data_IF_406063852683
#
_entry.id   IF_406063852683
#
_cell.length_a   1.000
_cell.length_b   1.000
_cell.length_c   1.000
_cell.angle_alpha   90.00
_cell.angle_beta   90.00
_cell.angle_gamma   90.00
#
_symmetry.space_group_name_H-M   'P 1'
#
loop_
_entity.id
_entity.type
_entity.pdbx_description
1 polymer ?
#
# COMPACT_ATOMS: atom_id res chain seq x y z
N UNK A 1 -12.33 -13.58 15.51
CA UNK A 1 -11.01 -13.27 15.72
C UNK A 1 -10.74 -12.41 16.74
N UNK A 2 -10.08 -12.06 17.53
CA UNK A 2 -9.33 -11.08 18.45
C UNK A 2 -8.20 -10.67 17.55
N UNK A 3 -8.43 -9.39 17.24
CA UNK A 3 -7.49 -8.23 16.60
C UNK A 3 -6.36 -8.20 18.11
N UNK A 4 -5.39 -9.03 17.83
CA UNK A 4 -4.22 -8.86 18.38
C UNK A 4 -3.14 -8.11 18.05
N UNK A 5 -3.09 -6.99 18.11
CA UNK A 5 -2.10 -6.01 17.76
C UNK A 5 -1.70 -5.03 18.64
N UNK A 6 -0.43 -5.46 19.01
CA UNK A 6 -0.46 -5.14 20.43
C UNK A 6 0.50 -3.37 20.42
N UNK A 7 0.43 -3.11 19.59
CA UNK A 7 1.14 -1.83 19.21
C UNK A 7 0.06 -0.51 19.43
N UNK A 8 -0.28 -0.14 20.24
CA UNK A 8 -1.70 0.72 20.35
C UNK A 8 -1.07 2.46 19.97
N UNK A 9 0.05 2.42 19.89
CA UNK A 9 0.86 4.17 19.36
C UNK A 9 0.90 4.16 17.52
N UNK A 10 1.28 2.79 17.40
CA UNK A 10 2.29 2.71 15.98
C UNK A 10 0.95 3.89 14.53
N UNK A 11 1.78 4.63 14.22
CA UNK A 11 1.68 5.72 13.28
C UNK A 11 0.96 6.89 14.27
N UNK A 12 1.05 6.64 14.96
CA UNK A 12 0.45 8.08 16.16
C UNK A 12 1.85 9.42 16.21
N UNK A 13 1.25 10.30 16.74
CA UNK A 13 2.29 11.29 16.86
C UNK A 13 3.50 11.37 17.43
N UNK A 14 3.36 10.26 18.74
CA UNK A 14 4.41 9.55 20.09
C UNK A 14 5.31 8.94 18.90
N UNK A 15 4.60 7.96 17.86
CA UNK A 15 5.80 6.92 17.39
C UNK A 15 5.92 7.70 16.59
N UNK A 16 5.90 8.35 15.89
CA UNK A 16 6.29 9.12 14.02
C UNK A 16 7.99 10.04 15.16
N UNK A 17 7.63 10.68 16.37
CA UNK A 17 8.36 11.08 17.15
C UNK A 17 9.51 10.54 17.50
N UNK A 18 9.38 9.03 17.61
CA UNK A 18 10.45 8.35 18.29
C UNK A 18 10.90 7.11 16.96
N UNK A 19 10.57 7.79 15.64
CA UNK A 19 10.76 7.08 14.47
C UNK A 19 11.37 8.14 12.93
N UNK A 20 12.10 8.94 13.44
CA UNK A 20 12.75 9.69 12.56
C UNK A 20 12.90 9.80 11.42
N UNK A 21 13.45 8.23 10.79
CA UNK A 21 13.59 7.76 9.27
C UNK A 21 12.00 7.33 9.00
N UNK A 22 11.17 7.39 9.31
CA UNK A 22 9.72 7.41 9.16
C UNK A 22 9.04 8.30 8.50
N UNK A 23 8.62 8.00 7.00
CA UNK A 23 7.48 9.11 6.12
C UNK A 23 6.45 9.67 7.20
N UNK A 24 6.60 11.10 7.44
CA UNK A 24 5.12 11.43 7.69
C UNK A 24 4.29 12.44 6.68
N UNK A 25 2.93 12.30 6.09
CA UNK A 25 2.72 13.69 5.50
C UNK A 25 2.57 14.89 6.40
N UNK A 26 3.35 15.87 6.04
CA UNK A 26 2.83 17.34 6.33
C UNK A 26 1.21 17.86 6.71
N UNK A 27 0.99 17.81 7.75
CA UNK A 27 -0.78 18.67 7.67
C UNK A 27 -1.32 17.43 8.46
N UNK A 28 -1.30 15.87 8.65
CA UNK A 28 -1.93 15.24 8.82
C UNK A 28 -2.36 15.44 10.42
N UNK A 29 -3.41 15.35 10.92
CA UNK A 29 -3.67 14.81 12.34
C UNK A 29 -3.35 13.54 12.71
N UNK A 30 -3.25 13.37 14.01
CA UNK A 30 -3.14 12.10 14.60
C UNK A 30 -4.16 11.15 14.39
N UNK A 31 -3.83 10.47 13.93
CA UNK A 31 -4.61 9.17 13.71
C UNK A 31 -4.93 8.64 11.93
N UNK A 32 -4.56 10.09 11.14
CA UNK A 32 -4.84 10.39 9.76
C UNK A 32 -4.70 8.91 9.01
N UNK A 33 -3.58 8.31 9.12
CA UNK A 33 -2.86 7.20 8.69
C UNK A 33 -4.02 5.86 8.61
N UNK A 34 -4.89 5.56 9.75
CA UNK A 34 -5.84 4.96 9.95
C UNK A 34 -7.54 5.48 9.47
N UNK A 35 -7.50 6.13 8.80
CA UNK A 35 -8.94 7.17 8.47
C UNK A 35 -8.61 6.69 6.77
N UNK A 36 -8.97 5.48 6.15
CA UNK A 36 -8.87 6.22 4.35
C UNK A 36 -9.47 7.20 4.05
N UNK A 37 -9.15 7.51 2.87
CA UNK A 37 -9.89 8.05 2.11
C UNK A 37 -10.80 7.56 1.41
N UNK A 38 -11.68 7.70 0.82
CA UNK A 38 -12.75 7.00 0.06
C UNK A 38 -12.36 7.22 -1.43
N UNK A 39 -13.08 5.61 -2.25
CA UNK A 39 -12.50 5.99 -3.53
C UNK A 39 -12.48 7.12 -4.24
N UNK A 40 -13.88 7.46 -4.44
CA UNK A 40 -14.06 9.15 -5.03
C UNK A 40 -13.33 10.07 -4.83
N UNK A 41 -12.49 10.27 -3.26
CA UNK A 41 -11.75 11.32 -2.77
C UNK A 41 -10.55 11.23 -3.73
N UNK A 42 -9.76 9.55 -3.71
CA UNK A 42 -8.68 8.99 -4.47
C UNK A 42 -9.19 9.98 -5.95
N UNK A 43 -10.17 9.27 -6.70
CA UNK A 43 -9.72 9.44 -7.88
C UNK A 43 -10.22 11.00 -8.70
N UNK A 44 -10.62 11.57 -7.64
CA UNK A 44 -11.01 13.37 -7.67
C UNK A 44 -9.42 13.87 -7.29
N UNK A 45 -8.62 13.39 -6.19
CA UNK A 45 -7.46 13.85 -5.92
C UNK A 45 -6.55 13.70 -7.15
N UNK A 46 -6.47 12.49 -7.83
CA UNK A 46 -5.96 12.27 -8.78
C UNK A 46 -5.79 12.16 -10.52
N UNK A 47 -7.14 12.79 -10.60
CA UNK A 47 -7.82 13.41 -11.80
C UNK A 47 -8.29 12.11 -12.60
N UNK A 48 -8.54 11.11 -11.92
CA UNK A 48 -9.56 9.86 -13.10
C UNK A 48 -10.38 9.83 -13.49
N UNK A 49 -11.03 10.00 -14.58
CA UNK A 49 -12.29 10.17 -15.24
C UNK A 49 -12.77 8.95 -15.34
N UNK A 50 -13.88 8.93 -14.25
CA UNK A 50 -15.39 8.56 -14.21
C UNK A 50 -15.98 7.08 -13.88
N UNK A 51 -16.63 7.16 -12.78
CA UNK A 51 -18.02 5.94 -12.55
C UNK A 51 -17.56 4.35 -12.21
N UNK A 52 -16.48 3.65 -12.66
CA UNK A 52 -15.83 2.38 -12.13
C UNK A 52 -14.22 2.04 -11.99
N UNK A 53 -13.81 1.58 -11.01
CA UNK A 53 -12.34 1.49 -10.76
C UNK A 53 -12.35 0.09 -11.08
N UNK A 54 -10.88 -0.16 -11.77
CA UNK A 54 -10.47 -1.25 -12.21
C UNK A 54 -10.27 -1.74 -10.82
N UNK A 55 -10.82 -3.02 -10.31
CA UNK A 55 -10.20 -4.03 -9.27
C UNK A 55 -9.49 -5.02 -9.81
N UNK A 56 -8.39 -5.39 -8.69
CA UNK A 56 -7.14 -6.22 -8.93
C UNK A 56 -7.56 -7.70 -8.34
N UNK A 57 -7.98 -8.47 -8.43
CA UNK A 57 -7.98 -9.66 -8.00
C UNK A 57 -7.70 -10.53 -8.19
N UNK A 58 -6.16 -10.85 -7.81
CA UNK A 58 -5.17 -12.35 -7.90
C UNK A 58 -5.30 -13.50 -7.84
N UNK A 59 -5.83 -14.34 -9.25
CA UNK A 59 -6.22 -15.63 -9.18
C UNK A 59 -8.01 -15.34 -9.47
N UNK A 60 -8.73 -14.72 -9.61
CA UNK A 60 -10.08 -14.38 -9.98
C UNK A 60 -10.28 -13.33 -11.31
N UNK A 61 -9.94 -12.26 -11.38
CA UNK A 61 -9.89 -11.50 -12.36
C UNK A 61 -8.62 -10.61 -13.42
N UNK A 62 -7.52 -11.00 -12.49
CA UNK A 62 -6.21 -11.36 -13.29
C UNK A 62 -5.68 -12.74 -12.93
N UNK A 63 -5.12 -13.54 -13.86
CA UNK A 63 -4.86 -14.68 -14.24
C UNK A 63 -3.75 -14.87 -14.77
N UNK A 64 -2.94 -15.76 -14.71
CA UNK A 64 -1.36 -16.00 -15.28
C UNK A 64 -1.77 -17.72 -15.67
N UNK A 65 -1.97 -17.86 -17.00
CA UNK A 65 -1.90 -19.05 -17.65
C UNK A 65 -0.99 -18.93 -18.70
N UNK A 66 -0.33 -20.07 -18.99
CA UNK A 66 0.49 -20.53 -19.77
C UNK A 66 1.74 -19.18 -20.30
N UNK A 67 2.45 -18.41 -19.22
CA UNK A 67 3.10 -17.01 -19.13
C UNK A 67 2.67 -15.91 -19.83
N UNK A 68 1.02 -16.20 -19.96
CA UNK A 68 0.24 -14.64 -20.51
C UNK A 68 -0.72 -14.38 -19.02
N UNK A 69 -0.13 -13.12 -18.76
CA UNK A 69 -1.32 -12.23 -18.21
C UNK A 69 -2.58 -11.77 -18.50
N UNK A 70 -3.55 -12.13 -17.52
CA UNK A 70 -4.88 -11.38 -18.33
C UNK A 70 -5.65 -10.34 -17.43
N UNK A 71 -6.08 -9.31 -17.56
CA UNK A 71 -6.65 -8.19 -16.55
C UNK A 71 -8.31 -8.53 -17.27
N UNK A 72 -8.92 -8.93 -16.48
CA UNK A 72 -10.57 -9.26 -16.60
C UNK A 72 -11.01 -9.97 -18.20
N UNK A 73 -9.87 -10.90 -18.46
CA UNK A 73 -9.88 -11.88 -19.31
C UNK A 73 -9.42 -11.29 -20.90
N UNK A 74 -8.91 -10.04 -20.93
CA UNK A 74 -8.19 -9.52 -21.56
C UNK A 74 -6.68 -9.37 -21.45
N UNK A 75 -5.61 -10.25 -22.54
CA UNK A 75 -4.50 -10.29 -21.84
C UNK A 75 -3.61 -8.53 -22.39
N UNK A 76 -2.66 -8.57 -21.18
CA UNK A 76 -2.09 -7.48 -20.65
C UNK A 76 -0.41 -7.45 -20.99
N UNK A 77 -0.16 -8.69 -21.27
CA UNK A 77 1.49 -9.03 -21.77
C UNK A 77 1.68 -10.42 -20.71
N UNK A 78 2.81 -10.73 -20.89
CA UNK A 78 3.96 -12.02 -20.21
C UNK A 78 3.84 -11.97 -18.74
N UNK A 79 3.85 -13.01 -18.09
CA UNK A 79 3.96 -12.61 -16.36
C UNK A 79 5.32 -11.48 -16.44
N UNK A 80 6.70 -11.88 -16.99
CA UNK A 80 7.73 -11.39 -16.98
C UNK A 80 7.86 -9.18 -17.69
N UNK A 81 6.69 -9.14 -18.38
CA UNK A 81 6.39 -8.38 -18.96
C UNK A 81 5.18 -7.17 -17.84
N UNK A 82 4.47 -8.07 -17.39
CA UNK A 82 3.67 -7.40 -16.17
C UNK A 82 4.37 -6.99 -15.16
N UNK A 83 5.43 -7.90 -14.66
CA UNK A 83 6.38 -8.12 -13.17
C UNK A 83 7.69 -6.23 -13.63
N UNK A 84 7.74 -6.56 -15.11
CA UNK A 84 8.29 -5.26 -15.36
C UNK A 84 7.95 -3.83 -15.45
N UNK A 85 6.45 -4.04 -15.80
CA UNK A 85 5.47 -2.65 -15.66
C UNK A 85 5.48 -2.32 -14.05
N UNK A 86 5.25 -3.47 -13.15
CA UNK A 86 5.22 -2.79 -11.78
C UNK A 86 6.67 -2.40 -11.61
N UNK A 87 7.66 -2.76 -11.82
CA UNK A 87 9.08 -1.71 -11.40
C UNK A 87 9.13 -0.80 -12.20
N UNK A 88 8.31 -0.23 -13.20
CA UNK A 88 8.49 0.87 -13.80
C UNK A 88 7.84 1.49 -12.83
N UNK A 89 6.28 1.42 -12.35
CA UNK A 89 5.85 2.19 -11.79
C UNK A 89 6.09 2.37 -10.87
N UNK A 90 6.50 1.61 -10.03
CA UNK A 90 6.96 2.29 -8.63
C UNK A 90 8.53 2.80 -8.99
N UNK A 91 9.70 2.23 -9.79
CA UNK A 91 10.87 3.44 -10.07
C UNK A 91 9.96 5.08 -10.29
N UNK A 92 9.47 5.10 -11.13
CA UNK A 92 8.92 6.28 -11.31
C UNK A 92 7.90 7.36 -10.07
N UNK A 93 7.79 6.56 -9.24
CA UNK A 93 7.40 7.29 -7.57
C UNK A 93 8.32 7.36 -7.28
N UNK A 94 9.59 6.62 -7.26
CA UNK A 94 10.88 7.12 -6.10
C UNK A 94 11.89 7.99 -6.55
N UNK A 95 11.53 8.44 -8.07
CA UNK A 95 12.05 9.49 -9.08
C UNK A 95 11.04 10.69 -9.08
N UNK A 96 9.82 10.71 -8.79
CA UNK A 96 8.84 12.00 -8.41
C UNK A 96 9.37 12.68 -7.22
N UNK A 97 9.56 14.31 -7.83
CA UNK A 97 9.62 15.20 -7.28
C UNK A 97 8.63 15.20 -5.71
N UNK A 98 8.64 15.54 -4.65
CA UNK A 98 7.29 16.37 -3.25
C UNK A 98 8.21 17.40 -3.08
N UNK A 99 6.96 18.09 -2.59
CA UNK A 99 7.23 19.52 -1.71
C UNK A 99 6.18 19.17 -0.91
N UNK A 100 6.31 19.93 0.46
CA UNK A 100 5.72 20.38 1.66
C UNK A 100 4.50 20.68 0.83
N UNK A 101 3.90 21.42 -0.04
CA UNK A 101 2.53 21.57 -0.66
C UNK A 101 1.57 19.98 -0.92
N UNK A 102 2.42 19.01 -1.00
CA UNK A 102 1.65 18.24 -1.78
C UNK A 102 0.77 17.76 -0.61
N UNK A 103 -0.56 17.45 -1.20
CA UNK A 103 -1.47 17.07 -0.83
C UNK A 103 -1.80 15.53 -0.44
N UNK A 104 -1.61 14.77 0.94
CA UNK A 104 -1.55 13.10 0.56
C UNK A 104 -2.75 12.71 1.58
N UNK A 105 -3.34 11.89 0.67
CA UNK A 105 -4.74 11.22 1.02
C UNK A 105 -3.81 9.67 1.73
N UNK A 106 -4.93 9.26 3.06
CA UNK A 106 -4.20 8.51 3.53
C UNK A 106 -5.26 7.57 3.03
N UNK A 107 -4.36 6.09 1.81
CA UNK A 107 -5.01 4.72 2.07
C UNK A 107 -5.38 3.81 2.78
N UNK A 108 -4.42 3.82 4.04
CA UNK A 108 -4.30 3.56 5.35
C UNK A 108 -3.37 2.37 5.32
N UNK A 109 -3.97 1.45 6.85
CA UNK A 109 -2.32 0.90 7.61
C UNK A 109 -2.76 -0.58 6.70
N UNK A 110 -1.86 -1.64 6.50
CA UNK A 110 -2.54 -2.74 6.59
C UNK A 110 -1.69 -4.01 6.78
N UNK A 111 -1.66 -4.83 7.56
CA UNK A 111 -1.17 -5.90 7.73
C UNK A 111 -1.19 -6.87 6.47
N UNK A 112 -0.27 -6.99 6.26
CA UNK A 112 0.45 -8.04 5.20
C UNK A 112 0.44 -9.93 5.18
N UNK A 113 -0.32 -10.30 4.66
CA UNK A 113 -0.95 -11.45 5.02
C UNK A 113 -0.31 -12.81 3.87
N UNK A 114 0.40 -13.57 3.97
CA UNK A 114 0.96 -14.64 2.71
C UNK A 114 -0.23 -15.91 3.21
N UNK A 115 -0.20 -15.91 4.04
CA UNK A 115 -1.09 -17.29 4.58
C UNK A 115 -2.13 -16.86 5.66
N UNK A 116 -2.99 -17.53 5.70
CA UNK A 116 -4.51 -17.34 6.84
C UNK A 116 -4.11 -17.44 8.11
N UNK A 117 -2.92 -18.00 8.50
CA UNK A 117 -2.76 -19.29 9.45
C UNK A 117 -1.21 -18.54 10.05
N UNK A 118 -0.89 -17.17 9.94
CA UNK A 118 0.35 -16.55 10.25
C UNK A 118 0.18 -15.11 10.71
N UNK A 119 0.05 -14.79 12.09
CA UNK A 119 0.02 -13.57 12.81
C UNK A 119 0.76 -12.74 11.54
N UNK A 120 0.51 -11.74 11.16
CA UNK A 120 0.86 -10.21 10.28
C UNK A 120 2.03 -9.91 11.18
N UNK A 121 3.20 -9.83 10.76
CA UNK A 121 4.36 -9.10 11.64
C UNK A 121 4.30 -8.29 10.69
N UNK A 122 4.40 -8.15 9.22
CA UNK A 122 4.59 -6.96 8.29
C UNK A 122 3.10 -6.38 8.26
N UNK A 123 3.65 -4.87 8.60
CA UNK A 123 2.41 -4.07 8.00
C UNK A 123 3.31 -2.92 7.24
N UNK A 124 2.31 -2.39 6.24
CA UNK A 124 2.57 -1.23 5.65
C UNK A 124 1.41 0.01 6.05
N UNK A 125 2.01 1.21 6.11
CA UNK A 125 1.06 2.44 5.84
C UNK A 125 1.14 2.73 4.47
N UNK A 126 0.21 2.95 3.91
CA UNK A 126 0.50 3.79 2.57
C UNK A 126 -0.67 5.17 2.38
N UNK A 127 0.41 6.41 2.04
CA UNK A 127 -0.62 7.26 1.50
C UNK A 127 -0.16 7.91 -0.36
N UNK A 128 -1.41 8.52 -0.90
CA UNK A 128 -0.95 9.09 -2.33
C UNK A 128 -1.12 10.38 -2.47
N UNK A 129 -0.72 11.38 -3.26
CA UNK A 129 -0.97 12.54 -3.22
C UNK A 129 -1.52 13.31 -5.02
N UNK A 130 -1.79 14.05 -5.59
CA UNK A 130 -2.54 14.24 -6.47
C UNK A 130 -1.97 13.65 -7.83
N UNK A 131 -0.36 14.08 -7.85
CA UNK A 131 0.39 13.18 -8.70
C UNK A 131 0.42 11.70 -9.05
N UNK A 132 -0.21 10.88 -8.04
CA UNK A 132 -0.23 9.49 -7.82
C UNK A 132 0.93 9.04 -7.63
N UNK A 133 2.10 9.62 -6.61
CA UNK A 133 3.42 9.48 -6.43
C UNK A 133 2.57 8.90 -4.73
N UNK A 134 2.70 7.37 -4.45
CA UNK A 134 3.03 6.90 -3.29
C UNK A 134 3.94 6.73 -2.14
N UNK A 135 4.13 7.32 -1.44
CA UNK A 135 4.88 7.41 -0.31
C UNK A 135 3.67 6.49 1.91
N UNK A 136 4.73 6.35 2.28
CA UNK A 136 4.15 5.50 3.64
C UNK A 136 5.55 4.96 4.43
N UNK A 137 5.19 4.03 4.84
CA UNK A 137 6.27 2.97 5.85
C UNK A 137 5.78 1.58 6.13
N UNK A 138 7.09 0.93 5.77
CA UNK A 138 7.05 -0.42 5.76
C UNK A 138 7.35 -0.73 7.48
N UNK A 139 6.76 -1.01 8.22
CA UNK A 139 7.15 -1.85 9.48
C UNK A 139 7.18 -3.35 9.72
N UNK A 140 8.07 -4.11 10.29
CA UNK A 140 8.30 -5.29 10.56
C UNK A 140 8.12 -5.07 12.10
N UNK A 141 7.28 -5.63 12.63
CA UNK A 141 6.64 -5.62 14.06
C UNK A 141 7.46 -6.64 14.91
N UNK A 142 7.73 -7.49 14.35
CA UNK A 142 9.13 -8.50 14.92
C UNK A 142 10.06 -8.35 15.68
N UNK A 143 10.63 -6.88 14.42
CA UNK A 143 12.02 -6.54 14.53
C UNK A 143 12.03 -5.01 14.89
N UNK A 144 10.92 -4.56 14.85
CA UNK A 144 10.85 -2.88 15.61
C UNK A 144 11.73 -2.40 14.43
N UNK A 145 11.61 -2.49 13.28
CA UNK A 145 12.32 -2.17 12.10
C UNK A 145 11.15 -1.11 10.74
N UNK A 146 11.37 0.01 10.67
CA UNK A 146 10.59 0.51 10.08
C UNK A 146 11.81 1.13 8.77
N UNK A 147 11.59 1.10 7.64
CA UNK A 147 11.62 1.93 6.37
C UNK A 147 10.72 2.27 5.84
N UNK A 148 11.10 3.57 4.41
CA UNK A 148 10.27 4.43 4.20
C UNK A 148 9.45 3.45 2.62
N UNK A 149 8.53 3.31 2.32
CA UNK A 149 7.77 3.59 1.01
C UNK A 149 7.52 4.12 0.04
N UNK A 150 8.08 4.24 -1.38
CA UNK A 150 7.98 4.96 -2.34
C UNK A 150 7.64 4.05 -3.35
N UNK A 151 6.81 4.83 -4.47
CA UNK A 151 6.01 4.33 -5.16
C UNK A 151 4.87 5.23 -5.99
N UNK A 152 4.50 4.64 -6.95
CA UNK A 152 3.60 5.60 -7.77
C UNK A 152 2.13 4.90 -8.10
N UNK A 153 0.84 5.38 -8.50
CA UNK A 153 -0.60 4.53 -9.56
C UNK A 153 0.53 5.21 -11.11
N UNK A 154 -0.17 3.83 -11.59
CA UNK A 154 0.19 4.28 -13.45
C UNK A 154 -1.53 4.69 -13.10
N UNK A 155 -1.75 5.60 -13.71
CA UNK A 155 -3.14 6.31 -14.23
C UNK A 155 -3.86 5.87 -15.33
N UNK A 156 -3.38 5.06 -16.02
CA UNK A 156 -3.85 4.69 -17.10
C UNK A 156 -4.56 2.95 -16.71
N UNK A 157 -3.82 2.40 -15.70
CA UNK A 157 -4.10 1.12 -14.97
C UNK A 157 -5.03 0.81 -14.05
N UNK A 158 -4.78 2.02 -13.45
CA UNK A 158 -4.73 2.19 -11.74
C UNK A 158 -4.54 1.05 -11.27
N UNK A 159 -2.99 0.32 -11.59
CA UNK A 159 -1.86 -0.50 -10.46
C UNK A 159 -1.19 0.79 -9.75
N UNK A 160 -1.31 0.40 -8.39
CA UNK A 160 -0.35 1.20 -7.92
C UNK A 160 0.39 -0.04 -7.48
N UNK A 161 2.39 0.42 -7.82
CA UNK A 161 3.27 -0.52 -7.07
C UNK A 161 4.64 0.29 -6.10
N UNK A 162 5.28 -0.17 -5.81
CA UNK A 162 5.94 0.53 -4.85
C UNK A 162 7.08 -0.78 -3.68
N UNK A 163 7.96 -0.03 -3.66
CA UNK A 163 9.63 -0.77 -2.99
C UNK A 163 9.69 -0.09 -1.98
N UNK A 164 10.10 -0.64 -0.99
CA UNK A 164 10.68 -0.50 0.80
C UNK A 164 12.04 0.18 0.76
N UNK A 165 12.37 0.95 1.13
CA UNK A 165 14.08 1.55 1.07
C UNK A 165 14.36 1.64 -0.15
N UNK A 166 15.52 1.16 -0.30
CA UNK A 166 16.53 1.23 -0.98
C UNK A 166 16.41 -0.19 -1.96
N UNK A 167 15.66 -1.26 -1.55
CA UNK A 167 15.32 -2.51 -2.30
C UNK A 167 14.42 -2.24 -3.33
N UNK A 168 15.01 -2.04 -4.59
CA UNK A 168 14.84 -2.01 -6.06
C UNK A 168 14.20 -3.10 -6.79
N UNK A 169 14.41 -4.54 -5.98
CA UNK A 169 14.87 -6.08 -6.80
C UNK A 169 13.22 -6.45 -5.90
N UNK A 170 12.51 -6.39 -4.94
CA UNK A 170 11.42 -6.31 -4.60
C UNK A 170 10.35 -5.39 -4.78
N UNK A 171 9.17 -5.93 -5.60
CA UNK A 171 8.59 -4.76 -5.75
C UNK A 171 6.73 -5.45 -5.50
N UNK A 172 5.83 -3.97 -4.96
CA UNK A 172 4.58 -4.49 -4.24
C UNK A 172 3.90 -4.22 -5.03
N UNK A 173 2.75 -4.62 -5.48
CA UNK A 173 1.56 -4.18 -6.23
C UNK A 173 -0.03 -4.62 -5.40
N UNK A 174 -0.85 -3.48 -6.29
CA UNK A 174 -2.37 -3.84 -6.10
C UNK A 174 -2.88 -2.73 -6.79
N UNK A 175 -3.91 -2.83 -7.11
CA UNK A 175 -5.02 -1.83 -7.49
C UNK A 175 -5.31 -0.88 -6.15
N UNK A 176 -5.26 0.69 -6.90
CA UNK A 176 -5.32 1.52 -5.97
C UNK A 176 -6.55 1.67 -5.26
N UNK A 177 -7.90 1.35 -6.06
CA UNK A 177 -9.15 1.42 -5.67
C UNK A 177 -9.29 0.37 -4.64
N UNK A 178 -8.57 -0.68 -4.68
CA UNK A 178 -8.57 -1.74 -3.32
C UNK A 178 -8.26 -1.28 -2.49
N UNK A 179 -7.13 -0.20 -2.61
CA UNK A 179 -6.46 0.44 -1.28
C UNK A 179 -7.30 1.02 -0.27
N UNK A 180 -8.52 1.35 -0.96
CA UNK A 180 -9.96 2.07 -0.38
C UNK A 180 -10.46 1.37 0.21
N UNK A 181 -10.59 -0.04 -0.26
CA UNK A 181 -11.51 -0.86 0.52
C UNK A 181 -10.92 -1.59 1.86
N UNK A 182 -11.77 -2.84 2.60
CA UNK A 182 -11.26 -3.21 3.31
C UNK A 182 -10.16 -4.33 3.48
N UNK A 183 -9.64 -4.73 2.52
CA UNK A 183 -8.33 -5.55 2.38
C UNK A 183 -8.43 -5.17 0.51
N UNK A 184 -6.86 -5.87 -0.08
CA UNK A 184 -6.54 -5.65 -1.06
C UNK A 184 -5.89 -6.76 -1.65
N UNK A 185 -6.13 -7.53 -2.78
CA UNK A 185 -5.28 -8.78 -3.50
C UNK A 185 -3.86 -7.78 -3.51
N UNK A 186 -2.79 -8.38 -3.42
CA UNK A 186 -1.63 -7.92 -4.04
C UNK A 186 -0.57 -9.14 -4.01
N UNK A 187 0.14 -8.45 -5.28
CA UNK A 187 1.61 -9.56 -5.78
C UNK A 187 2.72 -8.50 -5.54
N UNK A 188 3.57 -9.75 -4.95
CA UNK A 188 5.44 -9.21 -4.63
C UNK A 188 5.78 -10.07 -5.82
N UNK A 189 6.53 -9.08 -6.85
CA UNK A 189 7.43 -9.08 -7.88
C UNK A 189 8.53 -9.50 -6.97
N UNK A 190 9.30 -10.02 -7.69
CA UNK A 190 11.14 -10.74 -7.13
C UNK A 190 11.79 -11.34 -8.10
N UNK A 191 12.66 -11.41 -8.68
CA UNK A 191 13.53 -12.05 -9.91
C UNK A 191 12.50 -12.58 -11.07
N UNK A 192 11.64 -11.53 -11.19
CA UNK A 192 10.53 -12.56 -12.59
C UNK A 192 9.58 -13.06 -12.18
N UNK A 193 8.95 -13.40 -10.86
CA UNK A 193 8.18 -14.48 -10.12
C UNK A 193 7.46 -13.36 -9.05
N UNK A 194 6.25 -13.60 -9.08
CA UNK A 194 4.95 -12.96 -8.24
C UNK A 194 4.83 -14.31 -7.77
N UNK A 195 4.69 -13.45 -6.00
CA UNK A 195 4.04 -14.54 -5.35
C UNK A 195 2.21 -13.50 -4.55
N UNK A 196 1.44 -14.14 -4.92
CA UNK A 196 0.73 -13.82 -4.17
C UNK A 196 0.11 -13.33 -2.38
N UNK A 197 -0.18 -12.14 -2.33
CA UNK A 197 -0.55 -11.61 -0.80
C UNK A 197 -1.95 -11.09 -0.56
N UNK A 198 -2.02 -10.64 0.64
CA UNK A 198 -3.43 -9.92 1.38
C UNK A 198 -2.81 -8.65 2.05
N UNK A 199 -3.76 -7.90 1.58
CA UNK A 199 -3.49 -6.76 2.49
C UNK A 199 -4.80 -6.29 3.35
N UNK A 200 -4.80 -6.91 4.80
CA UNK A 200 -5.68 -6.30 5.52
C UNK A 200 -5.66 -4.99 6.23
N UNK A 201 -6.65 -4.44 5.86
CA UNK A 201 -6.71 -3.29 6.96
C UNK A 201 -6.87 -3.63 8.04
N UNK A 202 -6.55 -2.75 8.66
CA UNK A 202 -6.30 -2.85 10.15
C UNK A 202 -7.34 -1.44 10.21
N UNK A 203 -7.77 -1.86 11.66
CA UNK A 203 -8.02 -1.12 12.59
C UNK A 203 -7.28 0.04 13.55
N UNK A 204 -7.29 1.39 13.86
CA UNK A 204 -7.17 2.34 14.94
C UNK A 204 -6.45 1.29 16.25
N UNK A 205 -5.31 1.24 16.36
CA UNK A 205 -5.54 0.65 18.09
C UNK A 205 -6.54 1.63 18.93
N UNK A 206 -7.09 0.77 19.62
CA UNK A 206 -7.49 1.77 20.67
C UNK A 206 -6.27 1.91 22.05
N UNK A 207 -6.03 3.27 22.32
CA UNK A 207 -5.26 4.01 23.12
C UNK A 207 -5.61 3.09 24.44
N UNK A 208 -4.43 2.44 25.02
CA UNK A 208 -4.92 1.68 26.25
C UNK A 208 -5.00 3.00 27.25
N UNK A 209 -6.68 3.05 27.25
CA UNK A 209 -6.79 4.25 28.47
C UNK A 209 -6.28 3.57 29.96
N UNK A 210 -5.03 4.24 30.46
CA UNK A 210 -4.16 3.78 32.28
C UNK A 210 -6.08 3.59 33.42
N UNK A 211 -6.02 2.68 33.31
CA UNK A 211 -7.14 2.32 34.69
C UNK A 211 -6.17 2.91 35.76
N UNK A 212 -6.38 4.17 36.09
CA UNK A 212 -6.11 5.10 37.26
C UNK A 212 -6.90 4.45 38.03
N UNK A 213 -7.22 3.00 39.23
CA UNK A 213 -7.35 3.41 40.33
C UNK A 213 -7.22 3.83 41.70
#
# INVERSE_FOLDING_TARGET
>A
MRNNFDHPDVYGGGWYGSHPNAWHASGWAAGAAWVPSTWGAVAASCGYNEAEPTSYNYGVNVTCEDDNVAVNGQPVGTAAEYSQQASDIAASGAEAPTTDADQWLPLGVFAMVRNEQQHPQLIVQLAVNQAGTIRGNYTDELTDHTQPIQGAVDKATERAAWTVGDNRQTVMEAGINDLTGTEASALIHRNGKSDHWLLVRLPQPESSATATE
#
